data_IF_202883215448
#
_entry.id   IF_202883215448
#
_cell.length_a   1.000
_cell.length_b   1.000
_cell.length_c   1.000
_cell.angle_alpha   90.00
_cell.angle_beta   90.00
_cell.angle_gamma   90.00
#
_symmetry.space_group_name_H-M   'P 1'
#
loop_
_entity.id
_entity.type
_entity.pdbx_description
1 polymer ?
#
# COMPACT_ATOMS: atom_id res chain seq x y z
N UNK A 1 -13.66 30.59 10.81
CA UNK A 1 -14.19 30.19 9.97
C UNK A 1 -12.86 29.91 8.56
N UNK A 2 -11.97 30.49 8.97
CA UNK A 2 -10.68 30.30 7.50
C UNK A 2 -9.81 29.08 7.50
N UNK A 3 -9.71 28.10 8.22
CA UNK A 3 -8.99 26.35 8.32
C UNK A 3 -9.97 25.60 8.18
N UNK A 4 -10.98 25.33 7.81
CA UNK A 4 -11.78 24.19 7.27
C UNK A 4 -12.06 24.07 6.31
N UNK A 5 -11.27 25.06 5.43
CA UNK A 5 -11.39 25.38 3.74
C UNK A 5 -9.80 25.05 3.47
N UNK A 6 -8.75 24.70 4.87
CA UNK A 6 -7.63 23.95 4.78
C UNK A 6 -7.26 23.16 3.89
N UNK A 7 -9.05 21.53 4.69
CA UNK A 7 -8.48 20.33 4.11
C UNK A 7 -9.04 20.13 3.08
N UNK A 8 -10.44 20.97 2.64
CA UNK A 8 -10.70 20.73 1.32
C UNK A 8 -10.02 21.79 0.09
N UNK A 9 -9.22 22.72 0.39
CA UNK A 9 -8.65 23.61 -0.01
C UNK A 9 -6.87 22.74 -0.40
N UNK A 10 -6.60 22.29 0.10
CA UNK A 10 -5.36 20.81 0.48
C UNK A 10 -5.81 20.19 -1.00
N UNK A 11 -6.67 20.02 -0.90
CA UNK A 11 -7.45 18.76 -2.06
C UNK A 11 -7.31 19.82 -3.06
N UNK A 12 -8.00 20.87 -3.36
CA UNK A 12 -8.46 21.94 -4.07
C UNK A 12 -6.56 22.52 -4.75
N UNK A 13 -5.81 22.88 -3.48
CA UNK A 13 -4.59 23.37 -4.28
C UNK A 13 -3.65 22.26 -4.33
N UNK A 14 -3.54 20.75 -4.02
CA UNK A 14 -3.21 19.99 -5.54
C UNK A 14 -3.17 19.79 -6.60
N UNK A 15 -4.91 20.21 -7.29
CA UNK A 15 -5.13 20.41 -8.29
C UNK A 15 -4.49 21.17 -8.86
N UNK A 16 -3.86 22.69 -8.72
CA UNK A 16 -3.31 23.90 -9.49
C UNK A 16 -1.75 23.41 -9.70
N UNK A 17 -1.11 22.54 -8.92
CA UNK A 17 0.48 21.95 -9.24
C UNK A 17 0.22 20.79 -10.13
N UNK A 18 -0.34 21.23 -11.45
CA UNK A 18 -0.15 20.31 -13.13
C UNK A 18 1.28 20.98 -13.05
N UNK A 19 2.47 20.69 -12.18
CA UNK A 19 3.74 21.20 -13.19
C UNK A 19 3.44 20.05 -14.33
N UNK A 20 3.79 20.27 -15.41
CA UNK A 20 3.65 20.04 -17.07
C UNK A 20 5.24 19.41 -16.97
N UNK A 21 4.94 18.35 -16.59
CA UNK A 21 6.09 17.20 -17.02
C UNK A 21 5.43 16.37 -18.22
N UNK A 22 6.27 16.69 -19.55
CA UNK A 22 5.62 16.14 -20.84
C UNK A 22 5.58 14.71 -20.92
N UNK A 23 4.56 14.24 -20.10
CA UNK A 23 4.28 13.02 -20.60
C UNK A 23 3.96 12.16 -22.42
N UNK A 24 4.76 12.00 -22.55
CA UNK A 24 4.78 10.98 -23.73
C UNK A 24 3.26 9.73 -23.43
N UNK A 25 2.71 10.06 -24.33
CA UNK A 25 1.72 9.37 -24.28
C UNK A 25 1.63 7.74 -23.81
N UNK A 26 1.35 7.72 -22.79
CA UNK A 26 1.15 6.79 -21.56
C UNK A 26 -0.38 6.68 -21.56
N UNK A 27 -0.95 5.04 -21.76
CA UNK A 27 -2.35 5.33 -21.14
C UNK A 27 -2.38 5.26 -19.81
N UNK A 28 -3.21 6.60 -19.14
CA UNK A 28 -2.83 6.60 -17.68
C UNK A 28 -3.90 5.93 -17.32
N UNK A 29 -4.93 5.35 -17.94
CA UNK A 29 -6.45 5.17 -17.59
C UNK A 29 -5.97 3.79 -16.80
N UNK A 30 -7.14 3.20 -16.41
CA UNK A 30 -7.58 2.16 -15.56
C UNK A 30 -7.58 1.05 -16.51
N UNK A 31 -6.59 0.38 -16.12
CA UNK A 31 -6.29 -0.71 -17.02
C UNK A 31 -6.29 -2.62 -16.18
N UNK A 32 -6.98 -3.39 -16.90
CA UNK A 32 -7.04 -5.37 -16.12
C UNK A 32 -6.35 -5.92 -16.83
N UNK A 33 -5.44 -6.59 -16.08
CA UNK A 33 -5.37 -7.74 -16.86
C UNK A 33 -5.95 -9.33 -16.30
N UNK A 34 -6.64 -9.79 -16.54
CA UNK A 34 -6.83 -11.43 -16.37
C UNK A 34 -5.83 -12.14 -16.46
N UNK A 35 -5.97 -12.84 -15.37
CA UNK A 35 -4.72 -13.94 -14.68
C UNK A 35 -5.60 -15.42 -14.95
N UNK A 36 -6.73 -15.52 -15.30
CA UNK A 36 -7.70 -16.25 -15.36
C UNK A 36 -7.55 -17.45 -13.29
N UNK A 37 -8.02 -18.46 -13.29
CA UNK A 37 -8.25 -18.61 -11.76
C UNK A 37 -6.82 -18.81 -11.41
N UNK A 38 -6.64 -18.59 -10.21
CA UNK A 38 -5.56 -17.89 -9.38
C UNK A 38 -5.59 -18.78 -8.16
N UNK A 39 -4.25 -19.62 -8.19
CA UNK A 39 -4.07 -20.56 -6.93
C UNK A 39 -3.96 -19.44 -5.70
N UNK A 40 -4.53 -19.57 -4.54
CA UNK A 40 -3.66 -19.15 -2.87
C UNK A 40 -2.69 -20.28 -2.46
N UNK A 41 -1.48 -19.74 -1.70
CA UNK A 41 -1.49 -20.43 -0.70
C UNK A 41 -2.29 -21.31 0.57
N UNK A 42 -2.77 -20.90 0.79
CA UNK A 42 -4.30 -21.77 1.53
C UNK A 42 -4.42 -22.70 0.91
N UNK A 43 -4.55 -23.14 -0.26
CA UNK A 43 -4.96 -23.96 -0.95
C UNK A 43 -6.77 -23.43 -1.78
N UNK A 44 -7.00 -22.64 -1.18
CA UNK A 44 -8.24 -22.40 -2.24
C UNK A 44 -7.65 -21.59 -3.54
N UNK A 45 -8.70 -20.76 -4.37
CA UNK A 45 -8.32 -19.89 -5.67
C UNK A 45 -9.39 -19.00 -5.72
N UNK A 46 -9.02 -17.54 -6.49
CA UNK A 46 -10.09 -17.07 -7.14
C UNK A 46 -10.10 -17.22 -8.42
N UNK A 47 -11.42 -17.67 -8.32
CA UNK A 47 -11.81 -17.50 -9.67
C UNK A 47 -12.02 -15.98 -10.59
N UNK A 48 -11.67 -16.25 -12.26
CA UNK A 48 -11.50 -15.11 -13.00
C UNK A 48 -10.69 -14.00 -12.32
N UNK A 49 -9.51 -14.01 -11.30
CA UNK A 49 -8.66 -12.79 -11.35
C UNK A 49 -8.15 -12.23 -12.13
N UNK A 50 -8.63 -10.25 -11.87
CA UNK A 50 -8.14 -9.88 -12.44
C UNK A 50 -7.47 -8.86 -11.42
N UNK A 51 -6.30 -8.33 -12.45
CA UNK A 51 -5.26 -7.05 -11.23
C UNK A 51 -5.67 -5.98 -12.08
N UNK A 52 -6.20 -5.15 -11.85
CA UNK A 52 -6.18 -3.70 -11.89
C UNK A 52 -4.73 -2.68 -12.13
N UNK A 53 -4.09 -2.26 -12.93
CA UNK A 53 -3.48 -1.73 -12.91
C UNK A 53 -3.00 -0.09 -13.61
N UNK A 54 -2.44 1.08 -13.69
CA UNK A 54 -1.91 1.95 -14.26
C UNK A 54 -0.57 2.36 -14.62
N UNK A 55 -0.32 2.97 -15.99
CA UNK A 55 1.22 2.73 -16.38
C UNK A 55 1.57 4.29 -16.57
N UNK A 56 2.89 4.51 -17.00
CA UNK A 56 3.02 5.74 -17.08
C UNK A 56 4.78 5.43 -17.85
N UNK A 57 4.78 6.77 -18.54
CA UNK A 57 6.58 7.03 -18.73
C UNK A 57 6.52 5.43 -20.15
N UNK A 58 7.45 5.23 -21.22
CA UNK A 58 7.14 4.11 -22.26
C UNK A 58 8.36 2.87 -21.84
N UNK A 59 7.51 1.78 -22.10
CA UNK A 59 8.49 0.94 -21.78
C UNK A 59 9.29 0.50 -23.21
N UNK A 60 10.84 0.18 -22.66
CA UNK A 60 11.63 0.10 -23.75
C UNK A 60 11.40 -1.18 -25.04
N UNK A 61 11.85 -1.28 -25.32
CA UNK A 61 11.99 -2.59 -26.24
C UNK A 61 12.09 -3.48 -26.37
N UNK A 62 13.54 -3.68 -24.77
CA UNK A 62 13.51 -4.91 -24.25
C UNK A 62 13.17 -4.89 -22.62
N UNK A 63 12.16 -4.18 -22.73
CA UNK A 63 10.65 -4.89 -21.48
C UNK A 63 12.10 -4.44 -20.36
N UNK A 64 13.31 -3.20 -20.19
CA UNK A 64 14.00 -3.43 -18.95
C UNK A 64 13.92 -2.33 -18.36
N UNK A 65 13.04 -1.20 -18.31
CA UNK A 65 13.26 -0.43 -17.93
C UNK A 65 11.95 -0.58 -16.87
N UNK A 66 11.30 -1.63 -16.43
CA UNK A 66 9.79 -1.41 -15.68
C UNK A 66 10.19 -1.41 -14.05
N UNK A 67 9.51 -0.19 -13.49
CA UNK A 67 9.26 0.37 -12.49
C UNK A 67 8.10 -0.58 -11.83
N UNK A 68 7.63 -1.42 -10.71
CA UNK A 68 6.12 -1.35 -10.13
C UNK A 68 5.87 -0.80 -8.97
N UNK A 69 4.91 -0.33 -8.55
CA UNK A 69 4.85 0.58 -7.36
C UNK A 69 3.20 -0.46 -6.58
N UNK A 70 2.82 -1.43 -5.91
CA UNK A 70 2.04 -1.76 -5.37
C UNK A 70 1.31 -0.73 -4.77
N UNK A 71 -0.49 -0.89 -3.98
CA UNK A 71 -0.93 0.12 -3.60
C UNK A 71 -0.58 -0.54 -2.46
N UNK A 72 -0.84 0.75 -1.14
CA UNK A 72 -0.86 0.38 0.06
C UNK A 72 -2.43 0.21 0.38
N UNK A 73 -2.35 -0.21 1.85
CA UNK A 73 -4.04 -0.73 2.32
C UNK A 73 -4.84 0.26 2.37
N UNK A 74 -6.13 -0.25 1.55
CA UNK A 74 -7.34 0.61 1.68
C UNK A 74 -7.21 1.31 0.05
N UNK A 75 -5.69 1.51 -0.14
CA UNK A 75 -5.50 2.98 -1.63
C UNK A 75 -5.53 2.00 -2.69
N UNK A 76 -6.18 2.82 -3.68
CA UNK A 76 -6.13 2.83 -5.60
C UNK A 76 -5.24 3.56 -6.40
N UNK A 77 -5.01 2.79 -7.41
CA UNK A 77 -4.25 3.48 -8.26
C UNK A 77 -4.60 4.91 -8.56
N UNK A 78 -5.52 4.96 -9.09
CA UNK A 78 -5.89 6.48 -8.56
C UNK A 78 -6.41 7.65 -7.75
N UNK A 79 -6.17 6.42 -6.35
CA UNK A 79 -5.61 7.62 -5.25
C UNK A 79 -4.46 7.96 -5.20
N UNK A 80 -3.33 7.10 -4.99
CA UNK A 80 -1.64 6.80 -5.63
C UNK A 80 -1.56 8.18 -6.54
N UNK A 81 -1.54 8.38 -7.28
CA UNK A 81 -1.95 9.24 -8.38
C UNK A 81 -2.19 10.71 -7.78
N UNK A 82 -3.55 11.19 -7.08
CA UNK A 82 -4.17 11.86 -7.04
C UNK A 82 -3.03 12.59 -5.44
N UNK A 83 -2.46 11.70 -4.69
CA UNK A 83 -1.59 11.76 -3.78
C UNK A 83 -0.41 12.07 -4.09
N UNK A 84 0.16 12.14 -5.46
CA UNK A 84 1.75 12.42 -5.75
C UNK A 84 2.58 11.29 -5.53
N UNK A 85 2.12 10.28 -5.31
CA UNK A 85 2.60 8.54 -5.29
C UNK A 85 3.07 8.62 -6.59
N UNK A 86 4.90 7.84 -7.15
CA UNK A 86 4.99 7.94 -8.36
C UNK A 86 5.78 8.88 -8.57
N UNK A 87 5.65 10.09 -7.88
CA UNK A 87 6.47 11.50 -8.01
C UNK A 87 7.94 11.01 -8.12
N UNK A 88 8.37 10.31 -7.23
CA UNK A 88 9.60 9.66 -6.87
C UNK A 88 10.23 8.85 -8.13
N UNK A 89 9.47 8.04 -8.99
CA UNK A 89 9.75 7.59 -10.12
C UNK A 89 9.81 8.46 -11.32
N UNK A 90 11.29 8.48 -11.70
CA UNK A 90 11.39 9.38 -13.09
C UNK A 90 10.45 8.63 -14.39
N UNK A 91 9.82 8.75 -14.65
CA UNK A 91 8.64 8.15 -16.03
C UNK A 91 9.19 8.73 -17.37
N UNK A 92 10.12 9.62 -17.29
CA UNK A 92 11.01 9.96 -18.78
C UNK A 92 12.07 9.10 -18.74
N UNK A 93 12.52 7.92 -17.46
CA UNK A 93 13.42 7.10 -17.96
C UNK A 93 12.68 5.53 -17.51
N UNK A 94 11.69 5.41 -16.73
CA UNK A 94 10.83 4.45 -16.20
C UNK A 94 9.81 4.32 -16.74
N UNK A 95 9.58 3.27 -16.68
CA UNK A 95 8.01 2.92 -17.22
C UNK A 95 7.52 2.17 -15.88
N UNK A 96 6.62 3.02 -15.02
CA UNK A 96 6.25 2.96 -13.91
C UNK A 96 4.70 2.15 -13.66
N UNK A 97 5.19 1.10 -13.57
CA UNK A 97 3.17 0.10 -13.60
C UNK A 97 2.82 0.62 -11.56
N UNK A 98 1.60 1.21 -12.03
CA UNK A 98 1.16 1.30 -10.39
C UNK A 98 -0.19 0.40 -10.42
N UNK A 99 -0.05 -0.98 -9.38
CA UNK A 99 -0.81 -1.91 -9.36
C UNK A 99 -1.66 -2.19 -8.12
N UNK A 100 -2.88 -2.40 -8.47
CA UNK A 100 -4.11 -2.29 -7.41
C UNK A 100 -4.00 -3.29 -6.78
N UNK A 101 -4.00 -3.41 -5.65
CA UNK A 101 -3.33 -4.55 -4.76
C UNK A 101 -4.50 -5.32 -5.05
N UNK A 102 -4.61 -6.86 -4.28
CA UNK A 102 -6.01 -7.88 -4.02
C UNK A 102 -7.08 -7.22 -2.97
N UNK A 103 -7.61 -7.26 -3.32
CA UNK A 103 -8.69 -6.99 -1.94
C UNK A 103 -9.04 -5.24 -1.76
N UNK A 104 -8.61 -4.61 -3.36
CA UNK A 104 -9.00 -2.95 -2.86
C UNK A 104 -10.54 -2.20 -3.63
N UNK A 105 -10.83 -3.16 -4.38
CA UNK A 105 -11.87 -2.93 -4.81
C UNK A 105 -11.82 -2.79 -6.32
N UNK A 106 -10.61 -2.86 -7.02
CA UNK A 106 -10.58 -2.69 -8.46
C UNK A 106 -9.87 -3.83 -8.72
N UNK A 107 -8.53 -4.57 -8.55
CA UNK A 107 -8.48 -5.74 -8.41
C UNK A 107 -9.32 -6.55 -7.87
N UNK A 108 -9.39 -8.05 -8.11
CA UNK A 108 -10.32 -8.95 -7.86
C UNK A 108 -10.39 -9.22 -5.79
N UNK A 109 -11.88 -8.61 -5.64
CA UNK A 109 -11.92 -7.97 -4.54
C UNK A 109 -13.45 -8.63 -4.12
N UNK A 110 -13.57 -8.80 -2.86
CA UNK A 110 -14.78 -9.00 -2.40
C UNK A 110 -15.93 -8.66 -2.70
N UNK A 111 -15.55 -7.13 -3.03
CA UNK A 111 -17.06 -6.23 -3.23
C UNK A 111 -17.08 -6.21 -4.71
N UNK A 112 -16.76 -6.81 -5.83
CA UNK A 112 -16.43 -6.83 -7.07
C UNK A 112 -16.28 -8.22 -7.62
N UNK A 113 -16.05 -9.04 -6.89
CA UNK A 113 -16.21 -10.84 -7.29
C UNK A 113 -17.85 -11.14 -7.43
N UNK A 114 -17.97 -11.79 -8.64
CA UNK A 114 -19.46 -12.50 -9.39
C UNK A 114 -19.40 -13.45 -8.38
N UNK A 115 -18.67 -14.62 -8.52
CA UNK A 115 -18.72 -16.31 -8.28
C UNK A 115 -18.41 -16.24 -6.89
N UNK A 116 -17.55 -15.20 -6.52
CA UNK A 116 -17.09 -15.21 -5.13
C UNK A 116 -17.27 -13.89 -3.97
N UNK A 117 -18.63 -13.54 -3.87
CA UNK A 117 -18.95 -12.29 -3.48
C UNK A 117 -18.99 -12.17 -2.09
N UNK A 118 -18.63 -10.95 -1.47
CA UNK A 118 -18.54 -10.74 0.01
C UNK A 118 -17.59 -11.84 0.90
N UNK A 119 -18.12 -11.99 1.59
CA UNK A 119 -17.59 -13.36 2.48
C UNK A 119 -17.09 -14.50 2.19
N UNK A 120 -17.73 -15.14 1.01
CA UNK A 120 -17.73 -16.20 -0.33
C UNK A 120 -16.10 -15.96 -0.97
N UNK A 121 -15.12 -14.79 -1.13
CA UNK A 121 -14.60 -14.14 -1.64
C UNK A 121 -13.06 -14.93 -0.48
N UNK A 122 -12.77 -15.53 -1.00
CA UNK A 122 -10.89 -16.73 -0.60
C UNK A 122 -10.48 -15.62 -0.06
N UNK A 123 -9.84 -16.07 1.76
CA UNK A 123 -8.88 -15.23 1.94
C UNK A 123 -7.21 -15.00 1.20
N UNK A 124 -6.75 -14.35 1.23
CA UNK A 124 -5.20 -14.48 0.13
C UNK A 124 -4.59 -13.38 1.44
N UNK A 125 -3.36 -13.69 0.94
CA UNK A 125 -1.86 -13.01 1.95
C UNK A 125 -1.12 -12.06 1.13
N UNK A 126 -0.20 -11.37 1.79
CA UNK A 126 0.61 -10.46 1.19
C UNK A 126 1.49 -11.35 -0.01
N UNK A 127 1.94 -11.98 0.23
CA UNK A 127 2.14 -13.23 -0.91
C UNK A 127 1.38 -13.76 -1.55
N UNK A 128 0.31 -14.11 -1.56
CA UNK A 128 -0.34 -14.12 -3.06
C UNK A 128 -0.82 -12.93 -3.51
N UNK A 129 -0.89 -11.60 -3.31
CA UNK A 129 -0.94 -10.43 -3.77
C UNK A 129 0.69 -9.95 -4.75
N UNK A 130 1.51 -10.70 -4.26
CA UNK A 130 3.13 -10.47 -4.54
C UNK A 130 3.24 -11.43 -5.91
N UNK A 131 2.50 -12.85 -5.58
CA UNK A 131 2.55 -13.88 -6.75
C UNK A 131 1.27 -13.83 -7.82
N UNK A 132 0.11 -12.90 -7.61
CA UNK A 132 -0.76 -12.34 -8.90
C UNK A 132 0.35 -11.07 -9.51
N UNK A 133 0.45 -10.68 -8.89
CA UNK A 133 1.45 -9.43 -9.61
C UNK A 133 2.44 -9.76 -10.62
N UNK A 134 3.29 -10.72 -9.90
CA UNK A 134 4.10 -11.53 -10.60
C UNK A 134 3.45 -12.34 -12.09
N UNK A 135 2.44 -13.49 -11.61
CA UNK A 135 1.56 -13.97 -12.73
C UNK A 135 1.30 -12.51 -14.57
N UNK A 136 1.23 -11.33 -13.59
CA UNK A 136 0.62 -10.15 -14.53
C UNK A 136 1.63 -10.16 -15.18
N UNK A 137 2.77 -9.51 -14.46
CA UNK A 137 4.43 -8.99 -15.25
C UNK A 137 4.38 -10.14 -16.33
N UNK A 138 4.89 -11.23 -16.01
CA UNK A 138 5.49 -12.29 -16.34
C UNK A 138 4.09 -12.39 -17.95
N UNK A 139 2.75 -13.27 -17.48
CA UNK A 139 2.51 -13.69 -18.26
C UNK A 139 1.40 -12.70 -19.35
N UNK A 140 1.04 -11.61 -18.91
CA UNK A 140 0.44 -10.28 -19.79
C UNK A 140 1.11 -9.80 -20.44
N UNK A 141 2.21 -8.94 -19.50
CA UNK A 141 2.93 -8.00 -20.03
C UNK A 141 4.39 -8.06 -20.36
N UNK A 142 4.84 -9.66 -20.56
CA UNK A 142 6.02 -10.26 -21.05
C UNK A 142 6.92 -9.52 -20.09
N UNK A 143 6.98 -9.11 -19.23
CA UNK A 143 7.57 -8.10 -18.39
C UNK A 143 8.61 -9.49 -17.57
N UNK A 144 9.90 -9.53 -17.37
CA UNK A 144 10.96 -11.17 -17.07
C UNK A 144 11.83 -10.21 -16.32
N UNK A 145 12.13 -9.09 -16.01
CA UNK A 145 13.03 -8.21 -14.68
C UNK A 145 12.41 -6.85 -14.65
N UNK A 146 12.69 -6.48 -13.16
CA UNK A 146 12.14 -5.51 -13.02
C UNK A 146 13.80 -4.41 -12.39
N UNK A 147 13.54 -2.82 -12.96
CA UNK A 147 14.51 -1.91 -12.24
C UNK A 147 14.03 -1.87 -11.19
N UNK A 148 13.29 -2.08 -10.40
CA UNK A 148 12.88 -1.61 -9.12
C UNK A 148 11.53 -2.06 -8.64
N UNK A 149 10.81 -2.33 -7.30
CA UNK A 149 9.97 -3.01 -6.47
C UNK A 149 9.79 -1.50 -5.38
N UNK A 150 8.95 -0.17 -5.83
CA UNK A 150 8.76 0.49 -4.63
C UNK A 150 7.16 0.62 -3.91
N UNK A 151 7.54 0.68 -2.91
CA UNK A 151 6.02 0.31 -1.90
C UNK A 151 5.94 1.21 -0.73
N UNK A 152 4.79 1.81 -0.25
CA UNK A 152 4.31 2.25 0.93
C UNK A 152 3.70 1.43 1.83
N UNK A 153 3.57 1.45 2.97
CA UNK A 153 2.63 0.68 3.83
C UNK A 153 2.33 -0.62 3.49
N UNK A 154 1.30 -1.46 3.63
CA UNK A 154 1.17 -2.39 2.80
C UNK A 154 2.06 -2.70 1.44
N UNK A 155 1.81 -1.55 0.48
CA UNK A 155 2.57 -1.74 -0.55
C UNK A 155 4.22 -1.86 -0.45
N UNK A 156 4.99 -1.32 0.84
CA UNK A 156 5.92 -1.43 1.17
C UNK A 156 6.59 -3.33 1.55
N UNK A 157 5.26 -3.59 2.33
CA UNK A 157 5.12 -4.83 2.80
C UNK A 157 5.36 -5.82 1.48
N UNK A 158 4.34 -5.41 0.73
CA UNK A 158 4.78 -6.38 -0.92
C UNK A 158 6.04 -6.46 -1.64
N UNK A 159 6.78 -5.09 -1.54
CA UNK A 159 7.81 -4.82 -1.88
C UNK A 159 8.88 -5.73 -1.41
N UNK A 160 9.12 -5.75 0.05
CA UNK A 160 10.06 -6.33 1.29
C UNK A 160 9.29 -8.17 0.87
N UNK A 161 8.25 -8.73 0.46
CA UNK A 161 7.75 -10.13 0.09
C UNK A 161 8.27 -9.92 -1.47
N UNK A 162 8.13 -9.22 -2.84
CA UNK A 162 8.82 -8.89 -3.70
C UNK A 162 10.63 -9.78 -3.65
N UNK A 163 11.05 -8.92 -2.94
CA UNK A 163 12.30 -9.47 -2.80
C UNK A 163 12.87 -10.66 -2.34
N UNK A 164 11.93 -11.16 -1.62
CA UNK A 164 12.30 -12.46 -1.07
C UNK A 164 11.37 -13.98 -1.68
N UNK A 165 10.20 -13.62 -2.15
CA UNK A 165 9.65 -14.43 -3.40
C UNK A 165 10.55 -14.48 -4.82
N UNK A 166 10.96 -13.33 -5.13
CA UNK A 166 11.32 -13.84 -6.29
C UNK A 166 13.12 -12.90 -6.55
N UNK A 167 13.85 -13.61 -5.67
CA UNK A 167 14.99 -12.59 -5.33
C UNK A 167 16.07 -12.00 -6.93
N UNK A 168 15.75 -12.81 -8.02
CA UNK A 168 16.27 -12.72 -9.25
C UNK A 168 15.76 -11.94 -10.15
N UNK A 169 14.31 -11.33 -9.62
CA UNK A 169 13.24 -10.72 -10.73
C UNK A 169 13.66 -8.97 -10.76
N UNK A 170 14.47 -8.02 -9.55
CA UNK A 170 14.57 -7.25 -9.80
C UNK A 170 15.91 -6.24 -8.88
N UNK A 171 16.35 -5.32 -9.58
CA UNK A 171 17.83 -5.37 -9.08
C UNK A 171 17.39 -4.27 -7.81
N UNK A 172 15.89 -3.80 -7.15
CA UNK A 172 16.12 -2.49 -6.31
C UNK A 172 14.90 -3.09 -5.54
N UNK A 173 14.82 -2.45 -4.19
CA UNK A 173 13.57 -2.30 -3.26
C UNK A 173 13.74 -1.35 -2.63
N UNK A 174 12.77 -0.23 -2.76
CA UNK A 174 12.17 0.58 -1.57
C UNK A 174 10.44 0.13 -0.97
N UNK A 175 11.05 0.44 0.35
CA UNK A 175 10.46 0.06 1.43
C UNK A 175 10.27 1.21 2.04
N UNK A 176 8.85 1.76 2.17
CA UNK A 176 8.51 2.86 2.93
C UNK A 176 7.36 2.91 3.68
N UNK A 177 7.45 3.07 5.15
CA UNK A 177 6.79 3.17 5.80
C UNK A 177 6.38 1.18 6.58
N UNK A 178 6.83 0.39 6.02
CA UNK A 178 6.52 -0.88 6.06
C UNK A 178 7.39 -1.86 7.28
N UNK A 179 6.89 -2.86 7.26
CA UNK A 179 8.12 -4.09 7.91
C UNK A 179 8.47 -5.41 7.72
N UNK A 180 9.27 -6.54 7.37
CA UNK A 180 9.45 -7.37 7.28
C UNK A 180 8.40 -8.65 7.79
N UNK A 181 7.85 -8.02 9.31
CA UNK A 181 6.49 -8.89 10.28
C UNK A 181 6.21 -8.11 11.34
N UNK A 182 5.33 -8.23 11.37
CA UNK A 182 3.91 -7.50 12.23
C UNK A 182 4.76 -7.53 13.57
N UNK A 183 4.54 -6.71 14.20
CA UNK A 183 4.61 -6.06 15.96
C UNK A 183 3.51 -7.29 16.57
N UNK A 184 3.37 -6.95 17.51
CA UNK A 184 2.87 -7.29 18.63
C UNK A 184 1.47 -6.23 19.23
N UNK A 185 1.75 -4.90 18.80
CA UNK A 185 1.39 -3.63 18.94
C UNK A 185 0.21 -3.60 17.29
N UNK A 186 1.08 -3.75 16.44
CA UNK A 186 0.41 -3.88 14.61
C UNK A 186 -0.92 -4.69 15.05
N UNK A 187 -0.38 -6.23 15.31
CA UNK A 187 -1.49 -6.99 15.46
C UNK A 187 -2.42 -6.48 16.42
N UNK A 188 -2.47 -5.82 17.33
CA UNK A 188 -3.27 -5.78 18.16
C UNK A 188 -4.61 -4.59 17.90
N UNK A 189 -4.07 -3.69 16.80
CA UNK A 189 -4.85 -2.23 16.66
C UNK A 189 -5.40 -3.15 15.49
N UNK A 190 -4.89 -3.89 14.29
CA UNK A 190 -5.64 -4.27 13.59
C UNK A 190 -6.48 -5.53 13.96
N UNK A 191 -6.86 -6.25 15.19
CA UNK A 191 -7.34 -7.40 15.24
C UNK A 191 -8.96 -5.62 16.20
N UNK A 192 -8.61 -5.10 16.78
CA UNK A 192 -9.14 -3.73 17.32
C UNK A 192 -9.93 -3.63 15.98
N UNK A 193 -9.35 -3.04 15.01
CA UNK A 193 -10.21 -2.36 13.88
C UNK A 193 -10.71 -3.30 13.21
N UNK A 194 -10.55 -4.59 13.47
CA UNK A 194 -11.50 -6.11 12.75
C UNK A 194 -13.00 -6.04 13.62
N UNK A 195 -12.50 -6.20 14.95
CA UNK A 195 -13.40 -6.21 16.26
C UNK A 195 -14.62 -4.86 16.10
N UNK A 196 -13.87 -3.61 15.91
CA UNK A 196 -14.08 -2.19 15.52
C UNK A 196 -15.48 -2.36 14.48
N UNK A 197 -15.22 -2.68 12.80
CA UNK A 197 -16.34 -3.10 12.03
C UNK A 197 -17.05 -4.03 12.37
N UNK A 198 -16.88 -5.18 12.65
CA UNK A 198 -17.94 -6.31 13.63
C UNK A 198 -18.91 -5.77 14.23
N UNK A 199 -18.66 -4.66 15.26
CA UNK A 199 -19.70 -3.91 15.90
C UNK A 199 -20.65 -3.05 15.34
N UNK A 200 -20.25 -2.91 13.98
CA UNK A 200 -21.60 -2.11 13.19
C UNK A 200 -22.24 -3.27 13.50
N UNK A 201 -23.77 -2.56 13.80
CA UNK A 201 -24.92 -3.57 13.26
C UNK A 201 -25.00 -3.98 11.98
N UNK A 202 -24.81 -2.68 11.28
CA UNK A 202 -25.10 -2.92 9.34
C UNK A 202 -23.84 -3.41 8.80
N UNK A 203 -23.25 -4.11 9.05
CA UNK A 203 -22.21 -4.98 9.34
C UNK A 203 -22.38 -6.19 8.77
N UNK A 204 -23.42 -6.63 9.57
CA UNK A 204 -24.30 -8.25 8.66
C UNK A 204 -23.24 -8.94 8.54
N UNK A 205 -22.19 -9.34 9.64
CA UNK A 205 -20.98 -10.43 9.33
C UNK A 205 -20.71 -10.49 8.06
N UNK A 206 -20.39 -9.18 7.45
CA UNK A 206 -19.88 -8.98 5.52
C UNK A 206 -21.05 -9.27 4.58
N UNK A 207 -22.52 -9.45 5.35
CA UNK A 207 -23.52 -9.61 4.38
C UNK A 207 -24.49 -8.09 3.74
N UNK A 208 -23.68 -7.05 3.85
CA UNK A 208 -24.65 -5.78 4.03
C UNK A 208 -25.04 -5.79 2.42
N UNK A 209 -25.64 -4.48 2.49
CA UNK A 209 -26.04 -3.76 1.47
C UNK A 209 -25.60 -2.59 0.75
N UNK A 210 -25.76 -1.97 2.06
CA UNK A 210 -25.42 -0.24 2.08
C UNK A 210 -23.66 -0.83 2.56
N UNK A 211 -22.64 0.08 2.55
CA UNK A 211 -21.28 -0.39 2.70
C UNK A 211 -21.32 0.59 4.80
N UNK A 212 -21.12 -0.17 5.44
CA UNK A 212 -21.11 -0.07 7.25
C UNK A 212 -19.71 1.51 7.25
N UNK A 213 -20.48 2.47 7.45
CA UNK A 213 -20.01 3.50 8.50
C UNK A 213 -19.29 3.46 9.11
N UNK A 214 -18.76 2.43 10.19
CA UNK A 214 -18.03 2.02 11.30
C UNK A 214 -17.39 2.74 11.83
N UNK A 215 -18.11 3.59 12.11
CA UNK A 215 -17.34 5.01 13.19
C UNK A 215 -16.11 5.01 13.94
N UNK A 216 -16.13 3.74 14.65
CA UNK A 216 -15.62 3.29 15.38
C UNK A 216 -14.12 2.94 14.84
N UNK A 217 -14.35 2.60 13.83
CA UNK A 217 -12.90 1.70 13.13
C UNK A 217 -12.62 3.10 12.43
N UNK A 218 -13.42 4.56 11.78
CA UNK A 218 -12.50 5.44 11.53
C UNK A 218 -11.78 6.07 12.74
N UNK A 219 -12.56 6.30 14.27
CA UNK A 219 -11.70 7.04 14.90
C UNK A 219 -10.86 6.32 15.61
N UNK A 220 -10.49 4.78 15.27
CA UNK A 220 -9.09 3.66 15.94
C UNK A 220 -8.49 4.50 14.90
N UNK A 221 -8.54 4.65 13.31
CA UNK A 221 -7.49 4.81 12.43
C UNK A 221 -6.67 6.74 12.65
N UNK A 222 -7.81 7.02 13.14
CA UNK A 222 -7.41 8.61 13.24
C UNK A 222 -6.30 8.99 14.00
N UNK A 223 -6.80 7.50 15.20
CA UNK A 223 -5.43 8.18 16.08
C UNK A 223 -4.64 7.43 16.40
N UNK A 224 -4.23 6.73 15.03
CA UNK A 224 -3.07 6.15 14.33
C UNK A 224 -2.27 6.47 13.53
N UNK A 225 -2.68 7.00 12.77
CA UNK A 225 -2.22 8.15 11.51
C UNK A 225 -1.34 8.90 11.12
N UNK A 226 -1.37 9.72 12.50
CA UNK A 226 -0.46 10.53 12.89
C UNK A 226 0.04 10.69 14.67
N UNK A 227 0.78 11.68 14.87
CA UNK A 227 0.87 11.91 16.22
C UNK A 227 0.06 12.38 16.53
N UNK A 228 -0.10 12.58 18.66
CA UNK A 228 -0.97 13.16 19.50
C UNK A 228 -0.68 14.81 19.00
N UNK A 229 0.48 15.20 18.95
CA UNK A 229 0.92 16.42 18.74
C UNK A 229 0.43 16.65 17.30
N UNK A 230 0.97 16.20 16.19
CA UNK A 230 0.22 16.77 14.35
C UNK A 230 -1.49 17.18 14.96
N UNK A 231 -2.11 15.85 15.39
CA UNK A 231 -3.87 16.15 15.67
C UNK A 231 -3.74 17.24 16.28
N UNK A 232 -3.25 17.10 17.26
CA UNK A 232 -3.46 18.93 18.73
C UNK A 232 -3.37 19.97 17.94
N UNK A 233 -2.30 20.00 16.84
CA UNK A 233 -2.07 21.14 16.01
C UNK A 233 -2.77 21.65 15.09
N UNK A 234 -3.48 20.59 14.23
CA UNK A 234 -4.14 20.29 12.78
C UNK A 234 -6.10 20.30 13.51
N UNK A 235 -6.19 20.12 14.50
CA UNK A 235 -8.16 20.58 15.27
C UNK A 235 -7.71 20.65 16.96
N UNK A 236 -8.23 22.07 16.92
CA UNK A 236 -8.46 22.80 18.06
C UNK A 236 -9.75 21.59 18.91
N UNK A 237 -9.70 21.75 20.08
CA UNK A 237 -10.54 21.57 21.10
C UNK A 237 -11.72 22.25 20.33
N UNK A 238 -12.02 23.34 20.26
CA UNK A 238 -13.24 24.20 19.48
C UNK A 238 -14.04 23.93 18.65
N UNK A 239 -12.92 23.43 17.82
CA UNK A 239 -13.32 22.78 16.42
C UNK A 239 -14.10 21.03 16.24
N UNK A 240 -13.83 20.58 17.47
CA UNK A 240 -13.58 19.24 17.39
C UNK A 240 -14.39 18.41 17.14
N UNK A 241 -15.78 18.51 17.57
CA UNK A 241 -17.09 18.39 17.38
C UNK A 241 -17.64 18.45 16.03
N UNK A 242 -16.85 19.82 15.72
CA UNK A 242 -17.17 20.05 13.61
C UNK A 242 -16.60 18.94 12.97
N UNK A 243 -15.20 18.85 13.15
CA UNK A 243 -14.43 17.89 12.72
C UNK A 243 -14.98 16.79 12.69
N UNK A 244 -15.16 16.15 14.20
CA UNK A 244 -15.94 14.47 14.15
C UNK A 244 -16.96 14.51 13.35
N UNK A 245 -18.00 15.56 13.15
CA UNK A 245 -19.20 15.70 12.56
C UNK A 245 -19.06 15.08 10.93
N UNK A 246 -17.73 15.86 10.41
CA UNK A 246 -16.94 15.53 9.10
C UNK A 246 -16.67 14.55 8.61
N UNK A 247 -15.47 14.50 9.75
CA UNK A 247 -15.41 12.77 9.71
C UNK A 247 -15.83 11.71 9.09
N UNK A 248 -17.07 11.52 10.33
CA UNK A 248 -18.24 10.22 10.19
C UNK A 248 -19.40 10.58 9.38
N UNK A 249 -19.46 11.80 8.63
CA UNK A 249 -20.23 11.93 7.44
C UNK A 249 -19.77 11.92 6.06
N UNK A 250 -17.88 12.00 6.16
CA UNK A 250 -17.62 11.42 4.99
C UNK A 250 -16.31 10.31 5.33
N UNK A 251 -16.60 9.40 5.95
CA UNK A 251 -15.80 8.54 5.79
C UNK A 251 -15.09 8.20 5.17
N UNK A 252 -13.55 7.83 4.47
CA UNK A 252 -12.84 7.24 3.73
C UNK A 252 -13.75 5.80 2.98
N UNK A 253 -14.53 5.96 2.48
CA UNK A 253 -15.08 4.61 1.89
C UNK A 253 -14.51 3.71 1.30
N UNK A 254 -13.56 3.13 1.78
CA UNK A 254 -13.20 1.73 1.47
C UNK A 254 -14.49 0.68 1.87
N UNK A 255 -14.74 -0.12 0.97
CA UNK A 255 -15.42 -1.17 1.27
C UNK A 255 -14.94 -1.81 2.57
N UNK A 256 -16.33 -2.14 3.55
CA UNK A 256 -15.55 -2.88 4.72
C UNK A 256 -14.70 -3.87 4.43
N UNK A 257 -15.52 -5.41 3.40
CA UNK A 257 -15.04 -6.36 3.40
C UNK A 257 -13.67 -6.30 2.55
N UNK A 258 -13.59 -5.60 2.18
CA UNK A 258 -12.10 -5.32 1.11
C UNK A 258 -11.35 -5.06 1.79
N UNK A 259 -11.27 -3.85 2.64
CA UNK A 259 -10.11 -3.15 3.67
C UNK A 259 -10.16 -4.43 4.79
N UNK A 260 -11.07 -5.02 5.34
CA UNK A 260 -11.07 -6.80 6.16
C UNK A 260 -9.76 -7.75 5.84
N UNK A 261 -10.12 -7.90 4.41
CA UNK A 261 -8.96 -9.12 3.82
C UNK A 261 -8.27 -8.16 3.53
N UNK A 262 -7.62 -7.32 3.49
CA UNK A 262 -6.28 -6.56 3.43
C UNK A 262 -5.64 -6.73 4.65
N UNK A 263 -6.80 -6.08 5.85
CA UNK A 263 -5.93 -5.94 6.99
C UNK A 263 -5.38 -7.71 7.49
N UNK A 264 -6.42 -8.99 7.37
CA UNK A 264 -6.24 -9.92 7.52
C UNK A 264 -4.98 -10.21 7.14
N UNK A 265 -4.73 -9.68 5.97
CA UNK A 265 -3.44 -10.10 4.99
C UNK A 265 -2.51 -9.82 5.80
N UNK A 266 -2.44 -8.39 5.89
CA UNK A 266 -1.39 -7.60 6.78
C UNK A 266 -0.76 -8.18 8.30
N UNK A 267 -2.05 -8.59 9.29
CA UNK A 267 -2.04 -9.78 9.99
C UNK A 267 -1.30 -11.05 9.88
N UNK A 268 -1.02 -11.79 8.62
CA UNK A 268 -0.26 -12.99 8.33
C UNK A 268 1.05 -12.89 7.73
N UNK A 269 1.52 -11.25 7.46
CA UNK A 269 2.32 -10.98 6.85
C UNK A 269 3.66 -11.61 7.80
N UNK A 270 4.62 -11.77 7.33
CA UNK A 270 5.87 -12.32 7.63
C UNK A 270 6.71 -12.85 6.37
N UNK A 271 7.60 -12.20 6.00
CA UNK A 271 8.77 -13.09 4.88
C UNK A 271 9.60 -14.19 5.45
N UNK A 272 10.05 -13.83 6.80
CA UNK A 272 10.48 -15.20 7.45
C UNK A 272 10.39 -16.42 7.24
N UNK A 273 9.10 -16.73 6.95
CA UNK A 273 8.09 -17.95 7.03
C UNK A 273 9.02 -19.32 5.93
N UNK A 274 9.59 -18.73 4.77
CA UNK A 274 10.08 -19.79 3.94
C UNK A 274 11.94 -19.82 4.44
N UNK A 275 12.12 -19.07 5.56
CA UNK A 275 13.18 -19.12 6.17
C UNK A 275 13.38 -19.79 7.46
N UNK A 276 12.24 -20.57 7.65
CA UNK A 276 11.84 -21.34 9.09
C UNK A 276 11.87 -20.07 10.28
N UNK A 277 11.10 -18.72 9.48
CA UNK A 277 10.86 -18.13 10.74
C UNK A 277 12.13 -16.87 11.24
N UNK A 278 13.33 -16.82 10.74
CA UNK A 278 14.36 -16.05 10.54
C UNK A 278 14.67 -14.85 9.70
N UNK A 279 14.59 -14.24 10.48
CA UNK A 279 15.07 -12.52 9.30
C UNK A 279 16.42 -12.64 9.12
N UNK A 280 17.08 -13.12 9.23
CA UNK A 280 18.80 -13.24 9.25
C UNK A 280 19.10 -13.93 7.76
N UNK A 281 18.32 -15.19 8.08
CA UNK A 281 18.27 -16.28 6.80
C UNK A 281 17.63 -15.87 6.04
N UNK A 282 16.78 -15.28 6.06
CA UNK A 282 15.47 -14.03 4.85
C UNK A 282 16.55 -13.33 4.37
N UNK A 283 17.36 -12.51 5.18
CA UNK A 283 18.36 -11.58 4.56
C UNK A 283 19.24 -11.70 3.53
N UNK A 284 19.38 -13.32 3.73
CA UNK A 284 20.83 -13.65 2.82
C UNK A 284 20.42 -14.08 1.75
N UNK A 285 18.53 -14.37 1.59
CA UNK A 285 18.16 -14.53 0.15
C UNK A 285 18.09 -13.40 -0.69
N UNK A 286 17.80 -12.38 0.02
CA UNK A 286 18.16 -11.26 -0.60
C UNK A 286 18.77 -10.68 -1.68
N UNK A 287 18.91 -10.18 -2.67
CA UNK A 287 19.49 -9.99 -3.87
C UNK A 287 19.82 -8.54 -4.14
N UNK A 288 18.29 -7.85 -4.37
CA UNK A 288 18.02 -6.51 -4.88
C UNK A 288 18.85 -5.71 -3.50
N UNK A 289 19.36 -4.74 -4.48
CA UNK A 289 19.81 -3.28 -3.34
C UNK A 289 18.39 -3.03 -2.84
N UNK A 290 18.85 -2.86 -1.37
CA UNK A 290 17.39 -2.25 -0.66
C UNK A 290 17.56 -0.30 0.00
N UNK A 291 16.36 -0.01 -0.45
CA UNK A 291 16.25 1.26 0.77
C UNK A 291 15.23 1.13 1.65
N UNK A 292 15.16 1.11 2.62
CA UNK A 292 14.23 1.29 3.85
C UNK A 292 14.19 2.36 4.35
N UNK A 293 12.74 2.83 4.03
CA UNK A 293 12.52 4.75 4.67
C UNK A 293 11.33 4.55 6.24
N UNK A 294 11.59 5.22 7.00
CA UNK A 294 10.86 4.44 8.55
C UNK A 294 10.78 5.94 9.08
N UNK A 295 9.35 6.75 9.54
CA UNK A 295 9.21 7.20 10.49
C UNK A 295 9.51 6.84 11.95
N UNK A 296 10.02 6.95 13.24
CA UNK A 296 9.93 6.21 13.90
C UNK A 296 8.82 6.38 15.06
N UNK A 297 7.95 7.26 14.69
CA UNK A 297 6.58 7.79 15.08
C UNK A 297 5.44 7.06 14.37
N UNK A 298 5.43 6.43 13.55
CA UNK A 298 4.89 5.91 12.80
C UNK A 298 3.89 4.62 13.75
N UNK A 299 2.46 5.17 13.95
CA UNK A 299 1.56 3.93 14.80
C UNK A 299 0.82 3.02 13.72
N UNK A 300 0.80 3.35 12.78
CA UNK A 300 0.01 1.97 11.87
C UNK A 300 1.10 0.76 11.69
N UNK A 301 2.26 0.93 11.52
CA UNK A 301 3.24 0.00 11.30
C UNK A 301 4.67 0.14 12.32
N UNK A 302 4.90 -0.44 13.20
CA UNK A 302 5.89 -0.15 14.31
C UNK A 302 7.42 -0.16 13.49
N UNK A 303 8.14 0.54 12.63
CA UNK A 303 9.48 0.91 12.63
C UNK A 303 10.53 0.07 12.73
N UNK A 304 10.40 -0.57 14.13
CA UNK A 304 11.75 -0.89 15.24
C UNK A 304 12.25 -2.16 14.19
N UNK A 305 11.22 -3.37 13.61
CA UNK A 305 11.83 -4.32 13.07
C UNK A 305 12.10 -3.60 11.96
N UNK A 306 11.92 -2.96 10.59
CA UNK A 306 12.31 -2.48 9.72
C UNK A 306 13.73 -1.67 9.77
N UNK A 307 13.86 -0.96 11.31
CA UNK A 307 15.27 -0.41 11.28
C UNK A 307 16.22 -1.37 11.57
N UNK A 308 15.71 -2.44 12.47
CA UNK A 308 16.78 -3.55 12.28
C UNK A 308 16.92 -4.34 11.46
N UNK A 309 16.21 -4.68 10.69
CA UNK A 309 15.95 -5.66 9.23
C UNK A 309 17.16 -4.91 8.09
N UNK A 310 17.40 -3.30 7.99
CA UNK A 310 18.13 -2.74 7.19
C UNK A 310 19.54 -2.85 7.29
N UNK A 311 20.33 -3.06 8.40
CA UNK A 311 21.22 -3.64 9.09
C UNK A 311 21.36 -5.26 8.70
N UNK A 312 20.69 -5.96 9.04
CA UNK A 312 20.48 -7.50 8.35
C UNK A 312 20.77 -7.41 6.43
N UNK A 313 20.13 -6.30 5.81
CA UNK A 313 20.48 -6.14 4.28
C UNK A 313 21.64 -5.78 3.99
N UNK A 314 21.99 -4.68 4.57
CA UNK A 314 23.13 -3.59 4.32
C UNK A 314 22.13 -2.80 3.52
N UNK A 315 20.82 -2.68 3.50
CA UNK A 315 19.96 -1.77 3.02
C UNK A 315 20.59 -0.37 3.46
N UNK A 316 20.33 1.25 2.35
CA UNK A 316 20.39 2.22 2.67
C UNK A 316 19.34 2.41 3.55
N UNK A 317 19.50 3.29 5.16
CA UNK A 317 18.23 3.20 5.74
C UNK A 317 18.00 5.08 5.83
N UNK A 318 16.67 5.36 5.51
CA UNK A 318 16.52 7.02 6.24
C UNK A 318 15.26 6.61 7.39
N UNK A 319 16.14 7.62 8.55
CA UNK A 319 14.98 7.38 9.24
C UNK A 319 14.13 8.51 9.68
N UNK A 320 13.35 9.16 9.73
CA UNK A 320 12.63 10.05 9.80
C UNK A 320 12.18 10.41 11.58
N UNK A 321 11.72 10.99 11.93
CA UNK A 321 11.42 11.63 13.43
C UNK A 321 10.57 12.50 13.21
N UNK A 322 9.13 12.57 13.18
CA UNK A 322 8.29 13.45 12.85
C UNK A 322 6.82 13.56 13.02
N UNK A 323 6.30 14.34 13.57
CA UNK A 323 4.58 14.39 13.82
C UNK A 323 4.02 13.82 12.94
N UNK A 324 4.46 13.84 11.77
CA UNK A 324 3.14 13.12 10.47
C UNK A 324 2.99 11.51 10.61
N UNK A 325 3.79 10.95 11.70
CA UNK A 325 3.89 9.57 11.44
C UNK A 325 3.78 8.71 10.45
N UNK A 326 2.46 7.95 10.45
CA UNK A 326 2.55 7.41 9.01
C UNK A 326 2.09 7.91 7.73
N UNK A 327 2.17 9.59 7.70
CA UNK A 327 1.53 9.92 6.46
C UNK A 327 2.88 10.41 6.20
N UNK A 328 4.00 9.69 5.38
CA UNK A 328 5.55 10.62 5.44
C UNK A 328 5.59 10.70 3.72
N UNK A 329 4.65 9.76 3.24
CA UNK A 329 4.77 9.18 1.53
C UNK A 329 5.24 10.69 0.41
N UNK A 330 4.72 11.50 1.22
CA UNK A 330 4.76 13.12 -0.02
C UNK A 330 5.66 14.03 0.54
N UNK A 331 6.64 13.60 1.63
CA UNK A 331 7.64 14.39 2.03
C UNK A 331 8.66 14.46 1.18
N UNK A 332 9.13 15.71 0.98
CA UNK A 332 10.55 15.89 0.16
C UNK A 332 11.41 14.57 0.84
N UNK A 333 11.87 14.54 1.64
CA UNK A 333 13.18 13.51 2.08
C UNK A 333 12.74 12.17 1.92
N UNK A 334 11.61 11.23 1.61
CA UNK A 334 11.31 9.76 1.38
C UNK A 334 11.31 10.27 -0.88
N UNK A 335 11.12 11.53 -0.95
CA UNK A 335 10.90 11.33 -1.93
C UNK A 335 12.17 11.71 -3.32
N UNK A 336 12.89 12.61 -2.51
CA UNK A 336 14.40 12.19 -2.95
C UNK A 336 15.27 11.37 -2.58
N UNK A 337 14.81 10.49 -1.29
CA UNK A 337 15.98 9.67 -1.38
C UNK A 337 15.65 8.03 -2.35
N UNK A 338 14.31 8.36 -3.08
CA UNK A 338 13.83 7.17 -3.65
C UNK A 338 14.72 7.50 -5.07
N UNK A 339 14.37 8.53 -5.47
CA UNK A 339 14.83 9.21 -6.86
C UNK A 339 16.33 8.93 -6.57
N UNK A 340 17.07 9.25 -6.02
CA UNK A 340 18.90 9.09 -5.96
C UNK A 340 18.54 7.82 -6.00
N UNK A 341 18.19 6.98 -5.04
CA UNK A 341 18.51 5.25 -4.68
C UNK A 341 17.92 4.69 -6.00
N UNK A 342 17.05 5.05 -6.75
CA UNK A 342 16.80 4.52 -8.35
C UNK A 342 17.95 4.99 -9.21
N UNK A 343 18.35 6.36 -9.32
CA UNK A 343 19.28 6.86 -10.37
C UNK A 343 20.97 6.14 -10.08
N UNK A 344 21.02 5.68 -9.08
CA UNK A 344 21.99 4.80 -9.02
C UNK A 344 22.54 3.88 -9.93
#
# INVERSE_FOLDING_TARGET
>A
MNRIILFLALILQLVTKQNAYSQTAADTRQQYASIGDFPLENGQHIVDCKIGYRSFGKLNATRSNAVIYPTGGGGTTFMMELFGVGEDVDTTRFYLILIDALGNGVSSSPSNSISQPKTLFPQFSIRDMVNSQYKMLTGKMNIQHLIAVVGGSMGGCQALQWAVSYPNFMDKVVSIEATPRLSTYDLLWMYTYTEAVKSDTTYHGGNYTVNPASPLAVHLTQLLLTTPANMNNTVSVDSFSTWLTSLEKNPFTVDCNNFLWQVKAMMMHDISTKAGGSLENTAKMIKAKMLIIANKQDHIINQTLSIKFAGMTNAELVVMDNDLGHLIFNEKIPIEATRKFLSQ
#
